data_IF_349776241077
#
_entry.id   IF_349776241077
#
_cell.length_a   1.000
_cell.length_b   1.000
_cell.length_c   1.000
_cell.angle_alpha   90.00
_cell.angle_beta   90.00
_cell.angle_gamma   90.00
#
_symmetry.space_group_name_H-M   'P 1'
#
loop_
_entity.id
_entity.type
_entity.pdbx_description
1 polymer ?
#
# COMPACT_ATOMS: atom_id res chain seq x y z
N UNK A 1 -27.79 9.05 -13.13
CA UNK A 1 -26.88 9.14 -13.64
C UNK A 1 -26.57 11.07 -13.47
N UNK A 2 -25.28 10.72 -12.72
CA UNK A 2 -24.33 12.09 -12.87
C UNK A 2 -23.05 11.46 -12.01
N UNK A 3 -22.53 11.89 -12.96
CA UNK A 3 -20.47 11.30 -12.36
C UNK A 3 -20.07 12.54 -11.39
N UNK A 4 -20.14 11.81 -10.37
CA UNK A 4 -19.20 13.42 -9.44
C UNK A 4 -18.38 12.39 -9.26
N UNK A 5 -16.76 12.99 -10.19
CA UNK A 5 -16.01 12.62 -10.63
C UNK A 5 -15.37 13.14 -9.20
N UNK A 6 -14.11 12.24 -8.97
CA UNK A 6 -13.37 12.71 -7.84
C UNK A 6 -12.47 14.00 -7.54
N UNK A 7 -12.81 14.73 -8.24
CA UNK A 7 -11.55 15.76 -8.22
C UNK A 7 -12.22 17.28 -7.61
N UNK A 8 -13.18 16.99 -6.73
CA UNK A 8 -13.42 18.23 -5.66
C UNK A 8 -12.72 18.47 -4.21
N UNK A 9 -12.27 17.01 -3.87
CA UNK A 9 -11.60 17.21 -2.49
C UNK A 9 -10.07 17.22 -3.09
N UNK A 10 -8.84 18.27 -2.73
CA UNK A 10 -7.78 18.52 -2.92
C UNK A 10 -7.28 16.93 -2.10
N UNK A 11 -7.40 15.97 -2.32
CA UNK A 11 -6.91 14.59 -1.64
C UNK A 11 -6.02 13.86 -3.22
N UNK A 12 -5.06 13.65 -2.92
CA UNK A 12 -3.98 12.39 -3.55
C UNK A 12 -4.40 11.53 -3.03
N UNK A 13 -4.21 10.29 -3.71
CA UNK A 13 -4.35 8.51 -3.55
C UNK A 13 -3.04 8.91 -3.19
N UNK A 14 -2.25 8.82 -1.91
CA UNK A 14 -0.67 8.25 -1.31
C UNK A 14 -0.63 6.84 -1.80
N UNK A 15 -0.06 7.15 -3.63
CA UNK A 15 0.95 6.32 -3.42
C UNK A 15 2.03 5.64 -2.38
N UNK A 16 2.36 4.21 -2.49
CA UNK A 16 3.63 3.91 -1.45
C UNK A 16 4.85 5.24 -1.35
N UNK A 17 5.40 5.39 -0.35
CA UNK A 17 6.37 5.94 0.28
C UNK A 17 7.09 6.95 -0.60
N UNK A 18 6.40 7.86 -0.55
CA UNK A 18 7.14 9.46 -0.85
C UNK A 18 7.72 10.13 0.34
N UNK A 19 8.70 9.78 0.91
CA UNK A 19 9.69 10.07 2.15
C UNK A 19 10.58 11.40 1.64
N UNK A 20 9.50 12.25 1.76
CA UNK A 20 9.74 13.60 1.38
C UNK A 20 11.08 13.95 2.74
N UNK A 21 12.68 13.64 2.38
CA UNK A 21 13.15 14.59 3.70
C UNK A 21 13.80 15.87 3.27
N UNK A 22 13.06 16.83 3.81
CA UNK A 22 13.47 17.86 3.83
C UNK A 22 15.20 18.56 3.54
N UNK A 23 15.44 19.13 3.40
CA UNK A 23 17.27 19.32 3.93
C UNK A 23 16.88 20.01 5.06
N UNK A 24 16.82 19.74 6.38
CA UNK A 24 18.04 20.36 6.99
C UNK A 24 19.00 20.41 7.67
N UNK A 25 19.76 21.42 7.44
CA UNK A 25 21.09 21.56 7.28
C UNK A 25 22.12 20.82 8.34
N UNK A 26 23.00 19.64 8.13
CA UNK A 26 23.80 18.65 9.12
C UNK A 26 24.85 19.28 9.58
N UNK A 27 25.47 19.40 10.70
CA UNK A 27 26.68 18.97 11.42
C UNK A 27 27.43 17.74 10.59
N UNK A 28 28.42 18.07 10.40
CA UNK A 28 29.02 16.67 10.41
C UNK A 28 29.57 15.73 10.79
N UNK A 29 29.21 14.43 10.93
CA UNK A 29 29.70 13.64 11.80
C UNK A 29 28.69 11.97 11.46
N UNK A 30 28.12 11.60 10.25
CA UNK A 30 27.89 9.68 9.88
C UNK A 30 27.76 10.02 8.61
N UNK A 31 29.01 9.31 8.38
CA UNK A 31 28.54 8.25 7.00
C UNK A 31 27.59 7.81 6.40
N UNK A 32 27.00 8.75 5.43
CA UNK A 32 26.23 8.07 4.87
C UNK A 32 26.63 7.29 3.39
N UNK A 33 26.33 5.83 3.41
CA UNK A 33 26.62 5.05 2.81
C UNK A 33 25.85 5.75 1.14
N UNK A 34 26.95 6.36 0.24
CA UNK A 34 26.02 7.00 -1.09
C UNK A 34 25.42 5.93 -1.85
N UNK A 35 24.27 6.05 -1.95
CA UNK A 35 22.85 5.19 -2.66
C UNK A 35 23.01 6.59 -3.61
N UNK A 36 24.36 6.41 -4.77
CA UNK A 36 24.10 6.69 -6.17
C UNK A 36 22.27 6.07 -6.72
N UNK A 37 21.56 6.56 -6.18
CA UNK A 37 20.11 6.13 -6.95
C UNK A 37 19.59 6.44 -8.59
N UNK A 38 20.82 5.56 -9.56
CA UNK A 38 19.96 6.19 -10.84
C UNK A 38 18.96 5.46 -10.93
N UNK A 39 17.56 6.56 -11.79
CA UNK A 39 16.24 5.70 -10.97
C UNK A 39 16.21 4.48 -12.44
N UNK A 40 17.28 4.18 -13.57
CA UNK A 40 17.00 3.35 -14.29
C UNK A 40 17.99 1.68 -14.43
N UNK A 41 18.13 1.58 -12.85
CA UNK A 41 18.45 0.34 -12.80
C UNK A 41 17.21 -0.20 -12.30
N UNK A 42 16.61 -1.37 -13.21
CA UNK A 42 15.89 -2.31 -13.68
C UNK A 42 16.33 -3.22 -12.45
N UNK A 43 15.91 -3.35 -11.15
CA UNK A 43 15.87 -3.56 -10.03
C UNK A 43 14.90 -4.63 -10.38
N UNK A 44 15.46 -5.88 -11.01
CA UNK A 44 14.46 -7.22 -10.93
C UNK A 44 14.39 -7.57 -9.26
N UNK A 45 13.66 -6.96 -8.79
CA UNK A 45 13.69 -7.14 -6.90
C UNK A 45 12.84 -9.00 -7.13
N UNK A 46 13.57 -9.41 -7.28
CA UNK A 46 13.18 -11.11 -7.27
C UNK A 46 12.81 -11.69 -6.09
N UNK A 47 11.28 -12.19 -6.34
CA UNK A 47 10.43 -11.87 -5.13
C UNK A 47 10.90 -13.03 -4.45
N UNK A 48 11.40 -13.04 -2.68
CA UNK A 48 11.95 -13.76 -2.23
C UNK A 48 11.24 -15.12 -2.51
N UNK A 49 11.79 -16.21 -2.73
CA UNK A 49 11.28 -17.74 -3.02
C UNK A 49 10.35 -17.99 -1.76
N UNK A 50 9.58 -18.34 -1.57
CA UNK A 50 8.44 -18.62 -0.34
C UNK A 50 9.40 -19.73 -0.12
N UNK A 51 9.58 -19.89 1.47
CA UNK A 51 10.32 -20.54 1.89
C UNK A 51 9.25 -22.26 2.06
N UNK A 52 8.20 -21.74 2.97
CA UNK A 52 7.02 -22.66 3.09
C UNK A 52 6.16 -23.21 1.94
N UNK A 53 5.89 -24.08 1.95
CA UNK A 53 4.59 -24.76 1.31
C UNK A 53 3.29 -24.44 1.82
N UNK A 54 2.23 -23.58 0.80
CA UNK A 54 0.98 -23.30 1.28
C UNK A 54 -0.27 -23.71 0.73
N UNK A 55 -0.87 -23.67 1.61
CA UNK A 55 -2.45 -24.40 1.16
C UNK A 55 -3.41 -23.39 1.25
N UNK A 56 -4.90 -23.35 0.49
CA UNK A 56 -5.67 -22.43 0.38
C UNK A 56 -6.91 -23.19 1.40
N UNK A 57 -7.42 -21.71 2.03
CA UNK A 57 -8.70 -21.93 2.86
C UNK A 57 -9.24 -21.08 3.06
N UNK A 58 -10.86 -21.49 3.14
CA UNK A 58 -12.10 -20.60 2.55
C UNK A 58 -12.29 -19.91 3.79
N UNK A 59 -12.15 -18.28 4.07
CA UNK A 59 -12.89 -17.90 5.25
C UNK A 59 -14.02 -17.19 4.90
N UNK A 60 -15.05 -16.99 3.87
CA UNK A 60 -16.17 -16.66 3.31
C UNK A 60 -16.69 -17.87 2.27
N UNK A 61 -18.16 -17.87 2.98
CA UNK A 61 -18.59 -19.00 1.59
C UNK A 61 -18.51 -18.59 -0.33
N UNK A 62 -17.71 -17.54 -0.32
CA UNK A 62 -17.78 -17.44 -2.18
C UNK A 62 -16.16 -17.64 -2.00
N UNK A 63 -16.27 -18.08 -3.49
CA UNK A 63 -15.15 -19.16 -3.77
C UNK A 63 -13.77 -17.85 -3.81
N UNK A 64 -13.72 -16.76 -3.87
CA UNK A 64 -12.76 -15.05 -4.05
C UNK A 64 -12.18 -14.81 -2.94
N UNK A 65 -13.02 -15.63 -1.75
CA UNK A 65 -12.74 -15.08 -0.66
C UNK A 65 -11.74 -16.63 0.45
N UNK A 66 -10.56 -16.64 -0.52
CA UNK A 66 -9.98 -17.83 0.33
C UNK A 66 -8.22 -16.79 0.51
N UNK A 67 -7.53 -17.62 1.36
CA UNK A 67 -6.33 -17.25 1.82
C UNK A 67 -5.85 -18.26 1.58
N UNK A 68 -4.25 -17.95 2.26
CA UNK A 68 -3.15 -19.46 2.05
C UNK A 68 -2.72 -19.02 3.52
N UNK A 69 -2.42 -20.29 4.27
CA UNK A 69 -2.18 -21.15 5.30
C UNK A 69 -0.58 -21.93 5.29
N UNK A 70 0.36 -21.99 5.88
CA UNK A 70 1.44 -23.09 5.96
C UNK A 70 0.73 -24.21 6.03
N UNK A 71 1.76 -25.49 5.35
CA UNK A 71 0.93 -26.80 5.47
C UNK A 71 1.89 -27.36 6.11
N UNK A 72 2.67 -26.94 7.19
CA UNK A 72 3.78 -27.64 8.46
C UNK A 72 2.40 -27.49 9.91
N UNK A 73 1.52 -26.72 9.67
CA UNK A 73 1.02 -26.22 10.79
C UNK A 73 0.58 -28.42 11.31
N UNK A 74 0.50 -27.69 12.52
CA UNK A 74 -0.19 -29.29 13.58
C UNK A 74 -1.61 -28.92 13.31
N UNK A 75 -2.49 -30.31 13.16
CA UNK A 75 -3.68 -30.13 12.90
C UNK A 75 -4.81 -29.13 14.03
N UNK A 76 -4.64 -28.82 15.19
CA UNK A 76 -5.21 -28.25 16.38
C UNK A 76 -4.63 -26.69 15.76
N UNK A 77 -3.61 -26.48 15.77
CA UNK A 77 -3.12 -24.98 14.84
C UNK A 77 -3.77 -24.70 14.17
N UNK A 78 -4.04 -25.32 13.31
CA UNK A 78 -4.67 -24.80 11.88
C UNK A 78 -5.71 -24.61 12.12
N UNK A 79 -6.89 -26.02 12.43
CA UNK A 79 -7.84 -25.22 13.11
C UNK A 79 -8.31 -24.54 13.65
N UNK A 80 -7.27 -23.93 14.97
CA UNK A 80 -7.62 -22.91 15.37
C UNK A 80 -7.61 -21.63 14.89
N UNK A 81 -6.43 -21.74 14.02
CA UNK A 81 -6.13 -20.63 12.63
C UNK A 81 -7.34 -19.90 12.03
N UNK A 82 -7.89 -21.16 11.18
CA UNK A 82 -8.80 -20.91 10.60
C UNK A 82 -10.36 -20.61 11.16
N UNK A 83 -10.65 -20.91 12.27
CA UNK A 83 -11.38 -20.32 13.25
C UNK A 83 -11.11 -18.76 13.28
N UNK A 84 -9.97 -18.53 13.75
CA UNK A 84 -10.05 -16.95 14.24
C UNK A 84 -9.71 -16.32 12.62
N UNK A 85 -9.11 -16.62 11.64
CA UNK A 85 -9.15 -16.04 10.30
C UNK A 85 -10.89 -15.68 10.21
N UNK A 86 -11.60 -16.46 10.10
CA UNK A 86 -12.90 -16.98 9.89
C UNK A 86 -14.04 -15.74 11.11
N UNK A 87 -13.74 -16.04 12.04
CA UNK A 87 -13.83 -14.64 13.28
C UNK A 87 -13.87 -13.26 12.87
N UNK A 88 -12.32 -12.97 12.24
CA UNK A 88 -12.07 -11.99 11.31
C UNK A 88 -11.90 -11.46 10.17
N UNK A 89 -13.35 -12.26 9.54
CA UNK A 89 -13.12 -12.16 8.46
C UNK A 89 -13.47 -10.55 7.56
N UNK A 90 -13.35 -9.64 8.03
CA UNK A 90 -13.91 -8.51 8.08
C UNK A 90 -12.75 -7.39 7.60
N UNK A 91 -11.44 -7.77 8.20
CA UNK A 91 -10.58 -7.13 8.24
C UNK A 91 -9.35 -7.24 6.76
N UNK A 92 -9.72 -8.18 6.17
CA UNK A 92 -9.88 -8.37 4.77
C UNK A 92 -10.65 -7.97 3.80
N UNK A 93 -9.19 -7.18 2.64
CA UNK A 93 -10.15 -6.65 1.76
C UNK A 93 -10.00 -7.25 0.49
N UNK A 94 -11.75 -8.04 0.46
CA UNK A 94 -11.56 -8.91 -0.01
C UNK A 94 -12.04 -8.42 -2.14
N UNK A 95 -12.61 -7.33 -2.02
CA UNK A 95 -12.29 -6.30 -2.92
C UNK A 95 -11.78 -4.51 -2.77
N UNK A 96 -11.89 -3.84 -4.03
CA UNK A 96 -11.26 -2.35 -3.30
C UNK A 96 -12.69 -1.84 -2.89
N UNK A 97 -13.96 -2.20 -2.49
CA UNK A 97 -14.79 -1.76 -1.79
C UNK A 97 -14.82 -1.97 -0.29
N UNK A 98 -13.90 -3.47 -0.27
CA UNK A 98 -13.75 -3.46 1.20
C UNK A 98 -12.81 -2.85 2.02
N UNK A 99 -11.86 -1.28 1.12
CA UNK A 99 -10.75 -0.82 1.67
C UNK A 99 -11.53 0.57 1.79
N UNK A 100 -12.41 0.90 2.86
CA UNK A 100 -13.04 2.19 3.45
C UNK A 100 -11.64 2.81 3.11
N UNK A 101 -11.36 3.90 3.03
CA UNK A 101 -9.83 4.86 3.13
C UNK A 101 -10.12 5.23 4.54
N UNK A 102 -8.72 5.57 4.83
CA UNK A 102 -8.30 5.56 6.14
C UNK A 102 -9.12 7.58 6.61
N UNK A 103 -10.09 7.23 7.58
CA UNK A 103 -10.46 8.67 8.02
C UNK A 103 -10.20 9.68 8.28
N UNK A 104 -10.53 11.18 7.14
CA UNK A 104 -9.60 11.94 7.56
C UNK A 104 -9.20 12.39 8.73
N UNK A 105 -10.37 12.45 9.67
CA UNK A 105 -10.33 12.95 10.66
C UNK A 105 -9.23 12.32 11.94
N UNK A 106 -9.53 10.75 11.69
CA UNK A 106 -8.40 9.69 12.40
C UNK A 106 -6.72 10.20 11.92
N UNK A 107 -6.69 10.30 10.99
CA UNK A 107 -5.20 10.41 10.56
C UNK A 107 -4.92 11.21 9.11
N UNK A 108 -4.96 12.36 9.21
CA UNK A 108 -4.67 13.38 8.09
C UNK A 108 -3.40 14.51 8.48
N UNK A 109 -2.52 14.05 7.20
CA UNK A 109 -1.56 15.39 7.37
C UNK A 109 -1.89 16.90 6.29
N UNK A 110 -2.23 17.77 7.15
CA UNK A 110 -2.34 19.03 6.79
C UNK A 110 -0.78 19.30 5.67
N UNK A 111 -0.58 19.90 4.65
CA UNK A 111 -0.20 20.67 4.20
C UNK A 111 0.09 21.80 4.16
N UNK A 112 1.10 22.21 5.08
CA UNK A 112 1.42 23.78 5.06
C UNK A 112 1.51 24.51 4.08
N UNK A 113 0.45 24.88 3.27
CA UNK A 113 0.34 26.04 2.32
C UNK A 113 -0.01 27.27 2.76
N UNK A 114 1.27 28.15 1.93
CA UNK A 114 0.37 29.77 2.56
C UNK A 114 -0.44 30.45 1.82
N UNK A 115 -1.42 31.01 2.82
CA UNK A 115 -2.37 31.68 1.74
C UNK A 115 -2.15 32.18 0.67
N UNK A 116 -2.47 32.16 -0.05
CA UNK A 116 -2.35 32.83 -2.02
C UNK A 116 -1.75 32.30 -2.62
N UNK A 117 -1.03 31.39 -2.50
CA UNK A 117 -0.82 30.34 -4.10
C UNK A 117 -2.00 29.74 -4.74
N UNK A 118 -1.59 29.74 -5.55
CA UNK A 118 -2.74 29.00 -6.95
C UNK A 118 -2.62 27.69 -7.37
N UNK A 119 -3.36 26.93 -7.41
CA UNK A 119 -3.90 25.96 -7.85
C UNK A 119 -2.90 25.59 -8.93
N UNK A 120 -1.67 24.41 -9.12
CA UNK A 120 -1.17 24.66 -10.64
C UNK A 120 -1.79 23.58 -10.68
N UNK A 121 -2.95 23.12 -12.24
CA UNK A 121 -2.67 21.94 -13.25
C UNK A 121 -1.19 21.29 -13.51
N UNK A 122 -0.79 20.41 -13.10
CA UNK A 122 0.02 20.04 -13.75
C UNK A 122 -0.41 18.81 -15.44
N UNK A 123 0.09 19.28 -16.20
CA UNK A 123 -0.12 18.30 -17.36
C UNK A 123 0.39 16.91 -17.07
N UNK A 124 -0.89 15.28 -17.50
CA UNK A 124 -0.18 14.29 -17.34
C UNK A 124 0.38 14.12 -18.31
N UNK A 125 1.83 13.23 -17.58
CA UNK A 125 2.71 13.18 -18.37
C UNK A 125 2.59 11.09 -19.52
N UNK A 126 2.82 11.18 -20.54
CA UNK A 126 2.69 10.22 -21.19
C UNK A 126 3.55 8.97 -20.52
N UNK A 127 2.98 8.20 -19.80
CA UNK A 127 3.45 6.97 -19.70
C UNK A 127 4.34 6.21 -20.89
N UNK A 128 5.14 6.23 -21.28
CA UNK A 128 5.70 5.09 -22.25
C UNK A 128 5.05 3.87 -21.94
N UNK A 129 5.32 3.02 -23.41
CA UNK A 129 5.04 1.28 -23.55
C UNK A 129 5.88 0.90 -22.58
N UNK A 130 5.34 0.04 -21.35
CA UNK A 130 6.05 -1.15 -20.76
C UNK A 130 6.51 -2.42 -21.26
N UNK A 131 7.83 -2.27 -21.43
CA UNK A 131 8.71 -3.34 -22.23
C UNK A 131 8.85 -4.80 -21.68
#
# INVERSE_FOLDING_TARGET
MDSLALNKLGAMVSTLHLGMKRSMGRPPGVNVLDFDVNPRCEDECERPLLIENLKEVNIRPKPAHKTKIGTTLAQEDESRLVAFLRENRDVFAWSSVDMPGIDPDLLCHHLSISLGYLLVAQRRRMLGEEK
#
